data_IF_212472027541
#
_entry.id   IF_212472027541
#
_cell.length_a   1.000
_cell.length_b   1.000
_cell.length_c   1.000
_cell.angle_alpha   90.00
_cell.angle_beta   90.00
_cell.angle_gamma   90.00
#
_symmetry.space_group_name_H-M   'P 1'
#
loop_
_entity.id
_entity.type
_entity.pdbx_description
1 polymer ?
#
# COMPACT_ATOMS: atom_id res chain seq x y z
N UNK A 1 -24.34 -16.46 6.29
CA UNK A 1 -23.42 -15.49 6.63
C UNK A 1 -22.13 -15.52 7.74
N UNK A 2 -21.73 -16.62 8.71
CA UNK A 2 -20.65 -16.65 9.44
C UNK A 2 -19.43 -16.57 8.55
N UNK A 3 -19.32 -17.89 7.10
CA UNK A 3 -18.22 -18.05 6.42
C UNK A 3 -17.84 -16.97 5.80
N UNK A 4 -18.98 -15.71 5.43
CA UNK A 4 -18.36 -14.37 4.99
C UNK A 4 -17.86 -13.80 5.88
N UNK A 5 -18.04 -14.03 7.01
CA UNK A 5 -17.50 -13.16 8.52
C UNK A 5 -16.11 -13.10 8.80
N UNK A 6 -16.01 -14.86 8.79
CA UNK A 6 -14.72 -15.18 8.77
C UNK A 6 -13.61 -15.02 7.74
N UNK A 7 -14.20 -14.96 6.15
CA UNK A 7 -13.06 -14.41 5.55
C UNK A 7 -12.84 -13.25 5.37
N UNK A 8 -14.14 -12.11 5.88
CA UNK A 8 -13.49 -11.07 5.40
C UNK A 8 -12.68 -10.68 6.68
N UNK A 9 -12.42 -11.40 8.38
CA UNK A 9 -11.69 -11.02 8.99
C UNK A 9 -9.92 -11.48 8.51
N UNK A 10 -10.10 -12.44 7.53
CA UNK A 10 -9.11 -13.28 7.05
C UNK A 10 -8.09 -11.64 6.57
N UNK A 11 -9.29 -11.54 5.20
CA UNK A 11 -8.93 -10.58 4.31
C UNK A 11 -8.25 -9.25 4.97
N UNK A 12 -8.54 -8.86 5.98
CA UNK A 12 -8.02 -7.32 7.22
C UNK A 12 -7.03 -8.15 7.43
N UNK A 13 -7.25 -9.26 8.53
CA UNK A 13 -5.12 -9.72 8.75
C UNK A 13 -4.35 -9.62 7.82
N UNK A 14 -4.88 -10.20 6.53
CA UNK A 14 -3.51 -10.03 5.44
C UNK A 14 -3.54 -8.80 5.01
N UNK A 15 -4.68 -7.85 4.92
CA UNK A 15 -4.23 -6.41 4.52
C UNK A 15 -3.29 -5.81 5.10
N UNK A 16 -3.02 -5.90 6.79
CA UNK A 16 -2.71 -5.49 7.79
C UNK A 16 -1.16 -6.38 7.99
N UNK A 17 -0.86 -7.22 7.63
CA UNK A 17 0.47 -8.08 7.24
C UNK A 17 0.99 -7.20 5.85
N UNK A 18 0.38 -7.51 5.02
CA UNK A 18 1.20 -6.56 3.78
C UNK A 18 1.65 -5.29 3.94
N UNK A 19 0.38 -4.84 5.02
CA UNK A 19 1.19 -3.08 5.06
C UNK A 19 2.21 -3.12 6.01
N UNK A 20 2.64 -3.96 6.96
CA UNK A 20 3.85 -3.65 7.75
C UNK A 20 4.92 -4.04 7.19
N UNK A 21 5.14 -5.39 5.67
CA UNK A 21 5.73 -5.73 5.27
C UNK A 21 6.32 -4.61 3.73
N UNK A 22 4.98 -3.65 3.52
CA UNK A 22 5.08 -2.61 2.71
C UNK A 22 5.79 -1.66 3.41
N UNK A 23 5.40 -1.09 4.52
CA UNK A 23 6.22 -0.35 5.70
C UNK A 23 7.64 -0.79 5.65
N UNK A 24 8.05 -1.77 5.82
CA UNK A 24 9.72 -2.50 5.84
C UNK A 24 10.64 -2.21 4.59
N UNK A 25 9.52 -2.42 3.35
CA UNK A 25 10.22 -2.26 2.07
C UNK A 25 10.12 -1.20 1.53
N UNK A 26 9.29 0.08 2.16
CA UNK A 26 9.31 1.35 1.72
C UNK A 26 10.46 1.74 2.72
N UNK A 27 10.42 1.66 3.60
CA UNK A 27 11.99 1.85 4.70
C UNK A 27 13.42 1.42 3.65
N UNK A 28 12.88 0.66 3.39
CA UNK A 28 14.38 -0.27 3.15
C UNK A 28 14.92 0.53 1.40
N UNK A 29 13.58 1.26 0.72
CA UNK A 29 13.26 1.61 -0.83
C UNK A 29 14.12 3.01 -0.55
N UNK A 30 13.68 3.65 0.82
CA UNK A 30 13.55 5.48 0.96
C UNK A 30 14.85 5.24 1.88
N UNK A 31 15.72 4.36 1.58
CA UNK A 31 17.13 4.55 2.83
C UNK A 31 18.22 5.40 2.24
N UNK A 32 18.81 5.64 3.41
CA UNK A 32 19.99 7.10 3.24
C UNK A 32 20.27 7.55 1.91
N UNK A 33 20.85 6.46 0.99
CA UNK A 33 21.27 6.54 -0.44
C UNK A 33 20.08 7.24 -0.97
N UNK A 34 19.00 7.15 -1.28
CA UNK A 34 17.59 7.66 -1.86
C UNK A 34 17.66 9.25 -0.79
N UNK A 35 17.58 9.29 0.03
CA UNK A 35 17.20 10.75 1.10
C UNK A 35 18.15 11.52 0.66
N UNK A 36 19.90 10.76 0.57
CA UNK A 36 20.76 12.15 0.46
C UNK A 36 20.83 12.22 -0.98
N UNK A 37 20.40 12.05 -2.01
CA UNK A 37 20.63 12.57 -3.44
C UNK A 37 21.68 11.33 -4.13
N UNK A 38 22.24 10.36 -3.19
CA UNK A 38 23.39 9.55 -3.60
C UNK A 38 23.22 8.44 -4.71
N UNK A 39 22.05 8.40 -5.45
CA UNK A 39 21.82 7.61 -6.50
C UNK A 39 21.08 8.61 -7.21
N UNK A 40 21.87 8.74 -8.55
CA UNK A 40 22.13 9.71 -9.97
C UNK A 40 22.86 9.15 -10.74
N UNK A 41 22.45 9.65 -11.89
CA UNK A 41 22.98 9.60 -13.51
C UNK A 41 24.11 9.62 -13.73
N UNK A 42 25.31 9.25 -14.38
CA UNK A 42 26.25 10.18 -14.75
C UNK A 42 26.28 10.14 -16.31
N UNK A 43 26.49 11.10 -17.09
CA UNK A 43 26.57 12.46 -16.70
C UNK A 43 26.06 13.25 -16.46
N UNK A 44 24.58 13.14 -16.74
CA UNK A 44 23.38 13.99 -16.21
C UNK A 44 23.46 14.34 -15.19
N UNK A 45 23.66 13.45 -13.75
CA UNK A 45 23.36 13.64 -12.69
C UNK A 45 21.63 13.79 -12.28
N UNK A 46 20.80 12.77 -12.96
CA UNK A 46 19.50 12.76 -13.02
C UNK A 46 19.08 11.69 -11.59
N UNK A 47 18.15 12.38 -10.88
CA UNK A 47 17.98 11.45 -9.48
C UNK A 47 16.72 10.76 -10.25
N UNK A 48 17.51 9.11 -9.92
CA UNK A 48 16.87 8.00 -10.42
C UNK A 48 15.73 7.80 -9.84
N UNK A 49 15.52 8.12 -8.18
CA UNK A 49 14.44 7.93 -7.43
C UNK A 49 14.13 8.86 -6.39
N UNK A 50 12.98 9.55 -6.88
CA UNK A 50 12.34 10.47 -6.03
C UNK A 50 12.02 10.83 -4.78
N UNK A 51 12.62 11.52 -3.91
CA UNK A 51 12.24 11.20 -2.53
C UNK A 51 11.03 11.76 -1.87
N UNK A 52 10.28 12.59 -2.50
CA UNK A 52 9.00 12.99 -2.29
C UNK A 52 8.16 12.05 -2.46
N UNK A 53 8.39 10.44 -3.00
CA UNK A 53 7.66 9.37 -3.01
C UNK A 53 7.75 9.03 -2.16
N UNK A 54 8.44 8.77 -1.23
CA UNK A 54 8.59 8.04 0.52
C UNK A 54 7.11 8.37 1.19
N UNK A 55 7.05 9.66 1.18
CA UNK A 55 5.77 10.49 1.48
C UNK A 55 4.69 9.67 1.27
N UNK A 56 4.40 9.67 0.13
CA UNK A 56 2.99 8.99 -0.61
C UNK A 56 3.28 7.89 -0.44
N UNK A 57 4.19 6.96 -0.50
CA UNK A 57 4.02 5.38 -0.03
C UNK A 57 3.66 5.25 1.52
N UNK A 58 3.88 5.87 2.50
CA UNK A 58 4.29 5.85 3.78
C UNK A 58 2.49 6.45 4.03
N UNK A 59 2.07 7.31 3.82
CA UNK A 59 1.11 7.46 4.00
C UNK A 59 -0.17 6.54 3.66
N UNK A 60 0.16 6.27 2.60
CA UNK A 60 -0.86 5.17 1.75
C UNK A 60 -1.12 3.92 2.67
N UNK A 61 0.49 3.04 3.01
CA UNK A 61 0.42 1.94 4.29
C UNK A 61 0.09 2.38 5.30
N UNK A 62 -0.18 3.59 6.07
CA UNK A 62 -0.26 3.93 7.41
C UNK A 62 -1.88 3.89 7.30
N UNK A 63 -2.50 4.32 6.11
CA UNK A 63 -3.80 4.66 5.62
C UNK A 63 -4.22 3.25 6.02
N UNK A 64 -3.91 2.23 4.73
CA UNK A 64 -4.21 0.86 4.70
C UNK A 64 -4.27 0.57 6.17
N UNK A 65 -3.02 0.34 7.32
CA UNK A 65 -2.66 -0.38 8.51
C UNK A 65 -3.64 0.12 9.02
N UNK A 66 -4.25 1.72 9.58
CA UNK A 66 -5.05 2.20 10.35
C UNK A 66 -6.46 1.76 10.13
N UNK A 67 -6.69 2.31 8.87
CA UNK A 67 -8.07 1.69 8.23
C UNK A 67 -8.58 0.43 8.81
N UNK A 68 -7.80 -0.88 8.71
CA UNK A 68 -7.96 -2.08 8.95
C UNK A 68 -7.99 -2.68 10.45
N UNK A 69 -7.25 -2.06 11.17
CA UNK A 69 -7.32 -2.07 12.80
C UNK A 69 -8.55 -1.27 13.29
N UNK A 70 -8.89 -0.01 12.79
CA UNK A 70 -10.18 0.81 13.03
C UNK A 70 -11.72 -0.53 13.09
N UNK A 71 -11.04 -1.22 12.06
CA UNK A 71 -13.00 -2.05 11.46
C UNK A 71 -12.48 -3.36 12.18
N UNK A 72 -11.07 -3.72 12.48
CA UNK A 72 -11.11 -5.10 13.22
C UNK A 72 -11.78 -4.53 14.67
N UNK A 73 -11.27 -3.64 15.00
CA UNK A 73 -11.95 -3.26 16.23
C UNK A 73 -13.09 -3.04 16.56
N UNK A 74 -13.59 -2.37 15.81
CA UNK A 74 -15.35 -1.91 15.87
C UNK A 74 -16.02 -3.69 15.03
N UNK A 75 -15.16 -4.70 15.05
CA UNK A 75 -15.36 -5.74 14.69
C UNK A 75 -15.67 -7.20 15.93
N UNK A 76 -14.93 -6.69 17.08
CA UNK A 76 -14.70 -7.07 18.56
C UNK A 76 -15.64 -6.54 19.53
N UNK A 77 -16.07 -5.57 19.88
CA UNK A 77 -16.43 -4.82 20.32
C UNK A 77 -18.10 -4.71 20.36
N UNK A 78 -18.99 -5.60 20.12
CA UNK A 78 -19.79 -6.01 20.17
C UNK A 78 -21.17 -5.64 20.88
N UNK A 79 -20.96 -4.92 22.42
CA UNK A 79 -21.62 -5.73 23.38
C UNK A 79 -22.55 -4.16 24.25
N UNK A 80 -22.74 -2.71 23.38
CA UNK A 80 -22.98 -1.45 24.06
C UNK A 80 -24.15 -0.97 23.10
N UNK A 81 -25.40 -0.35 23.74
CA UNK A 81 -26.31 0.36 22.95
C UNK A 81 -26.31 1.51 22.50
N UNK A 82 -25.24 2.21 22.29
CA UNK A 82 -24.97 3.47 22.31
C UNK A 82 -24.18 3.95 20.49
N UNK A 83 -24.60 2.12 19.92
CA UNK A 83 -23.68 1.99 18.75
C UNK A 83 -24.62 2.23 17.09
N UNK A 84 -26.08 2.17 16.86
CA UNK A 84 -26.74 1.88 16.46
C UNK A 84 -26.58 3.93 15.40
N UNK A 85 -26.83 4.91 15.87
CA UNK A 85 -26.01 6.03 14.93
C UNK A 85 -25.13 5.64 15.02
N UNK A 86 -23.72 5.46 15.30
CA UNK A 86 -22.02 5.25 15.60
C UNK A 86 -22.16 4.61 14.20
N UNK A 87 -22.71 3.49 14.04
CA UNK A 87 -22.55 2.31 13.09
C UNK A 87 -22.63 2.99 11.66
N UNK A 88 -23.70 3.75 11.37
CA UNK A 88 -23.59 4.54 10.27
C UNK A 88 -22.44 5.18 9.72
N UNK A 89 -22.24 6.44 10.36
CA UNK A 89 -20.57 6.91 10.41
C UNK A 89 -19.70 6.09 10.02
N UNK A 90 -19.32 4.89 11.09
CA UNK A 90 -18.53 3.82 10.79
C UNK A 90 -18.07 3.37 9.58
N UNK A 91 -19.17 2.84 8.72
CA UNK A 91 -19.69 2.15 7.54
C UNK A 91 -19.52 3.00 6.68
N UNK A 92 -19.96 4.63 6.83
CA UNK A 92 -19.67 5.49 5.92
C UNK A 92 -17.61 5.54 5.78
N UNK A 93 -17.19 5.68 6.93
CA UNK A 93 -16.04 6.06 6.62
C UNK A 93 -14.97 4.73 6.33
N UNK A 94 -15.38 3.78 6.74
CA UNK A 94 -14.98 2.51 6.13
C UNK A 94 -15.08 2.08 4.80
N UNK A 95 -16.18 2.48 3.89
CA UNK A 95 -16.16 2.33 2.88
C UNK A 95 -15.61 3.87 1.68
N UNK A 96 -15.55 4.83 2.57
CA UNK A 96 -14.33 6.36 1.71
C UNK A 96 -13.19 5.87 2.50
N UNK A 97 -12.59 4.98 3.24
CA UNK A 97 -11.26 4.93 3.70
C UNK A 97 -10.56 3.50 2.54
N UNK A 98 -11.77 2.71 2.25
CA UNK A 98 -11.26 1.81 1.52
C UNK A 98 -11.01 2.11 -0.27
N UNK A 99 -12.59 2.66 -0.64
CA UNK A 99 -12.27 3.17 -1.67
C UNK A 99 -10.59 4.51 -1.83
N UNK A 100 -10.46 5.18 -1.10
CA UNK A 100 -9.23 5.95 -1.16
C UNK A 100 -7.82 4.83 -1.36
N UNK A 101 -8.15 3.78 -0.04
CA UNK A 101 -6.79 3.24 -0.29
C UNK A 101 -6.91 2.09 -1.85
N UNK A 102 -7.67 1.93 -2.12
CA UNK A 102 -7.73 0.98 -3.77
C UNK A 102 -7.08 2.22 -4.46
N UNK A 103 -7.09 3.16 -4.86
CA UNK A 103 -7.11 3.83 -5.88
C UNK A 103 -5.58 4.29 -5.33
N UNK A 104 -5.66 4.74 -3.81
CA UNK A 104 -3.72 4.92 -3.69
C UNK A 104 -2.62 3.67 -3.93
N UNK A 105 -3.49 2.73 -3.54
CA UNK A 105 -2.12 1.41 -3.48
C UNK A 105 -2.43 0.69 -5.22
N UNK A 106 -3.48 1.04 -6.15
CA UNK A 106 -3.00 1.18 -7.08
C UNK A 106 -2.43 2.19 -8.29
N UNK A 107 -2.38 3.40 -7.81
CA UNK A 107 -1.12 4.49 -7.96
C UNK A 107 0.27 4.44 -7.26
N UNK A 108 0.46 3.94 -5.94
CA UNK A 108 1.91 3.08 -5.72
C UNK A 108 2.25 2.00 -6.78
N UNK A 109 1.44 1.09 -6.73
CA UNK A 109 1.83 0.18 -7.87
C UNK A 109 2.00 0.58 -8.99
N UNK A 110 1.62 1.38 -9.75
CA UNK A 110 2.08 2.26 -11.10
C UNK A 110 3.46 3.13 -11.01
N UNK A 111 3.44 3.71 -9.87
CA UNK A 111 4.82 4.61 -9.82
C UNK A 111 5.67 3.44 -9.57
N UNK A 112 5.68 2.08 -8.52
CA UNK A 112 6.51 1.56 -8.57
C UNK A 112 7.02 0.56 -9.79
N UNK A 113 6.21 0.26 -10.97
CA UNK A 113 6.57 -0.60 -11.39
C UNK A 113 7.25 0.47 -12.90
N UNK A 114 6.36 1.83 -13.12
CA UNK A 114 7.31 3.16 -13.82
C UNK A 114 9.03 2.89 -13.10
N UNK A 115 9.25 2.99 -11.84
CA UNK A 115 10.36 2.98 -11.50
C UNK A 115 11.44 1.68 -11.41
N UNK A 116 10.66 0.64 -10.78
CA UNK A 116 11.30 -0.28 -11.27
C UNK A 116 11.67 -0.91 -13.24
N UNK A 117 11.11 -0.08 -14.12
CA UNK A 117 10.98 -0.27 -14.91
C UNK A 117 12.45 0.56 -15.56
N UNK A 118 12.29 1.62 -14.96
CA UNK A 118 13.64 2.88 -15.02
C UNK A 118 14.45 2.70 -14.69
N UNK A 119 14.81 2.00 -13.60
CA UNK A 119 16.07 1.11 -12.99
C UNK A 119 16.77 0.26 -13.70
N UNK A 120 15.50 -0.72 -14.44
CA UNK A 120 16.08 -1.90 -15.10
C UNK A 120 16.97 -1.36 -16.71
N UNK A 121 16.63 -0.39 -17.01
CA UNK A 121 16.85 0.43 -18.38
C UNK A 121 18.30 0.48 -17.97
N UNK A 122 18.16 1.39 -16.75
CA UNK A 122 19.79 2.26 -16.86
C UNK A 122 20.72 1.28 -15.40
N UNK A 123 20.54 -0.22 -15.27
CA UNK A 123 21.13 -0.98 -14.93
C UNK A 123 22.05 -1.55 -15.95
N UNK A 124 21.77 -1.58 -17.10
CA UNK A 124 21.91 -1.70 -18.11
C UNK A 124 23.19 -1.10 -19.27
N UNK A 125 22.82 0.29 -18.76
CA UNK A 125 23.54 1.58 -19.42
C UNK A 125 24.38 1.97 -18.59
N UNK A 126 24.64 2.21 -17.21
CA UNK A 126 25.35 2.59 -16.07
C UNK A 126 26.43 2.37 -16.34
N UNK A 127 27.44 3.63 -16.65
CA UNK A 127 28.98 3.73 -16.85
C UNK A 127 29.98 3.33 -15.40
N UNK A 128 29.37 4.02 -14.07
CA UNK A 128 29.55 3.13 -12.84
C UNK A 128 29.02 1.89 -12.52
N UNK A 129 30.24 0.98 -11.99
CA UNK A 129 30.20 -0.67 -11.16
C UNK A 129 29.42 -0.59 -10.17
N UNK A 130 29.54 0.85 -9.34
CA UNK A 130 28.53 0.78 -8.33
C UNK A 130 27.24 0.89 -8.32
N UNK A 131 26.91 1.59 -9.40
CA UNK A 131 25.75 1.92 -9.59
C UNK A 131 24.97 0.87 -10.01
N UNK A 132 25.53 0.35 -11.39
CA UNK A 132 25.35 -1.10 -12.32
C UNK A 132 24.70 -2.16 -10.83
N UNK A 133 25.63 -2.08 -9.76
CA UNK A 133 25.24 -3.28 -8.99
C UNK A 133 24.50 -2.54 -7.58
N UNK A 134 23.83 -1.41 -7.41
CA UNK A 134 22.67 -0.78 -6.82
C UNK A 134 21.47 -1.14 -7.58
N UNK A 135 21.36 -0.55 -8.75
CA UNK A 135 20.78 -1.04 -9.71
C UNK A 135 19.58 -2.07 -9.49
N UNK A 136 19.74 -3.35 -10.05
CA UNK A 136 18.68 -4.20 -9.39
C UNK A 136 18.71 -4.84 -7.91
N UNK A 137 19.32 -4.19 -7.24
CA UNK A 137 18.45 -4.26 -5.69
C UNK A 137 17.69 -3.25 -5.50
N UNK A 138 17.19 -1.99 -6.45
CA UNK A 138 16.47 -0.99 -6.06
C UNK A 138 15.10 -1.70 -7.11
N UNK A 139 16.06 -2.28 -8.35
CA UNK A 139 14.51 -2.49 -9.27
C UNK A 139 14.01 -3.84 -8.28
N UNK A 140 14.55 -4.51 -7.81
CA UNK A 140 13.96 -5.61 -7.17
C UNK A 140 12.32 -5.46 -6.60
N UNK A 141 13.08 -4.16 -5.23
CA UNK A 141 12.36 -3.57 -4.34
C UNK A 141 11.15 -2.80 -5.07
N UNK A 142 11.12 -2.05 -5.88
CA UNK A 142 10.53 -1.46 -6.13
C UNK A 142 9.46 -2.52 -7.16
N UNK A 143 9.62 -3.31 -7.60
CA UNK A 143 8.62 -4.35 -8.18
C UNK A 143 8.09 -5.65 -7.07
N UNK A 144 9.09 -5.98 -6.29
CA UNK A 144 8.41 -6.27 -4.99
C UNK A 144 7.10 -5.23 -4.40
N UNK A 145 7.35 -4.13 -4.29
CA UNK A 145 6.29 -2.94 -3.79
C UNK A 145 4.87 -2.96 -4.60
N UNK A 146 5.35 -2.79 -6.00
CA UNK A 146 4.21 -2.97 -7.00
C UNK A 146 3.38 -4.12 -6.95
N UNK A 147 4.18 -4.98 -6.52
CA UNK A 147 2.99 -6.74 -6.66
C UNK A 147 2.53 -6.54 -5.59
N UNK A 148 2.90 -6.32 -3.89
CA UNK A 148 2.59 -5.78 -2.60
C UNK A 148 0.91 -4.88 -2.56
N UNK A 149 1.42 -3.34 -3.14
CA UNK A 149 0.59 -2.42 -3.75
C UNK A 149 -0.56 -2.92 -4.52
N UNK A 150 -0.68 -4.11 -5.44
CA UNK A 150 -1.62 -4.54 -6.54
C UNK A 150 -2.44 -5.35 -5.52
N UNK A 151 -1.49 -6.18 -4.28
CA UNK A 151 -2.25 -7.19 -4.01
C UNK A 151 -3.12 -5.80 -2.72
N UNK A 152 -2.91 -5.23 -2.58
CA UNK A 152 -3.40 -4.14 -1.29
C UNK A 152 -4.80 -3.53 -2.01
N UNK A 153 -4.63 -3.45 -3.17
CA UNK A 153 -5.92 -2.68 -4.36
C UNK A 153 -6.96 -3.79 -4.31
N UNK A 154 -6.32 -5.16 -4.73
CA UNK A 154 -6.98 -6.38 -5.00
C UNK A 154 -7.76 -6.21 -3.75
N UNK A 155 -7.37 -6.80 -2.27
CA UNK A 155 -7.89 -7.15 -1.03
C UNK A 155 -8.64 -5.63 -0.74
N UNK A 156 -8.32 -4.43 -0.68
CA UNK A 156 -9.41 -3.43 -0.49
C UNK A 156 -10.55 -3.28 -1.10
N UNK A 157 -10.43 -3.64 -2.67
CA UNK A 157 -11.68 -3.60 -2.92
C UNK A 157 -12.58 -4.75 -2.52
N UNK A 158 -12.02 -5.87 -2.43
CA UNK A 158 -12.81 -7.22 -2.13
C UNK A 158 -13.99 -6.64 -0.95
N UNK A 159 -12.98 -6.05 0.20
CA UNK A 159 -13.68 -5.41 1.16
C UNK A 159 -14.45 -4.17 1.06
N UNK A 160 -14.29 -3.86 -0.08
CA UNK A 160 -15.40 -2.87 -0.28
C UNK A 160 -16.76 -3.29 -0.87
N UNK A 161 -16.30 -4.04 -1.66
CA UNK A 161 -17.57 -4.79 -2.86
C UNK A 161 -18.05 -5.46 -1.44
N UNK A 162 -17.57 -5.80 -0.61
CA UNK A 162 -17.81 -7.07 0.59
C UNK A 162 -19.31 -6.62 1.39
N UNK A 163 -18.85 -4.79 1.81
CA UNK A 163 -19.56 -4.21 2.58
C UNK A 163 -20.69 -3.54 1.71
N UNK A 164 -20.36 -2.96 0.26
CA UNK A 164 -21.32 -2.25 -0.01
C UNK A 164 -22.46 -3.45 -0.72
N UNK A 165 -22.44 -4.98 -1.02
CA UNK A 165 -23.09 -5.52 -1.03
C UNK A 165 -24.16 -5.87 0.42
N UNK A 166 -23.62 -6.12 1.80
CA UNK A 166 -23.83 -6.58 2.87
C UNK A 166 -24.92 -5.01 2.76
N UNK A 167 -24.37 -3.75 2.42
CA UNK A 167 -25.58 -2.75 2.69
C UNK A 167 -26.77 -2.68 1.73
N UNK A 168 -26.75 -3.11 0.47
CA UNK A 168 -27.87 -3.52 -0.09
C UNK A 168 -29.02 -4.58 0.20
N UNK A 169 -28.11 -5.69 0.84
CA UNK A 169 -28.87 -6.39 1.50
C UNK A 169 -30.29 -6.33 2.66
N UNK A 170 -29.71 -5.30 3.65
CA UNK A 170 -29.83 -5.01 4.65
C UNK A 170 -31.53 -3.30 4.12
N UNK A 171 -31.36 -2.78 2.91
CA UNK A 171 -32.59 -1.87 2.60
C UNK A 171 -33.60 -3.13 1.71
#
# INVERSE_FOLDING_TARGET
MELIHGSIVAIRILIILISIIELALTASIFDFNVNYDNFYTLPDKEILIQKHLAWFFYFTIILAFVSQIIAFSNHVNLTTSAREQRKGLFERLEVISAMGLTVMAIVCSAISMSNAAHLSKFALIAVLTDSQKAAPWYYTRFYTSAVFCTMLAALSAIVLLTTLLRKRNFC
#
